data_IF_232359206693
#
_entry.id   IF_232359206693
#
_cell.length_a   1.000
_cell.length_b   1.000
_cell.length_c   1.000
_cell.angle_alpha   90.00
_cell.angle_beta   90.00
_cell.angle_gamma   90.00
#
_symmetry.space_group_name_H-M   'P 1'
#
loop_
_entity.id
_entity.type
_entity.pdbx_description
1 polymer ?
#
# COMPACT_ATOMS: atom_id res chain seq x y z
N UNK A 1 3.71 -12.33 12.86
CA UNK A 1 3.08 -12.03 13.90
C UNK A 1 2.77 -11.92 14.98
N UNK A 2 1.52 -10.88 16.18
CA UNK A 2 1.74 -10.42 16.88
C UNK A 2 1.03 -11.10 17.77
N UNK A 3 1.80 -10.70 19.34
CA UNK A 3 1.23 -11.29 20.39
C UNK A 3 0.06 -10.22 21.20
N UNK A 4 -1.44 -10.38 21.44
CA UNK A 4 -2.37 -9.74 22.36
C UNK A 4 -2.86 -10.53 22.84
N UNK A 5 -2.78 -10.10 24.42
CA UNK A 5 -3.04 -10.53 25.70
C UNK A 5 -2.50 -12.36 25.64
N UNK A 6 -1.47 -12.77 25.24
CA UNK A 6 -0.95 -13.95 25.08
C UNK A 6 -1.65 -14.91 24.25
N UNK A 7 -2.12 -14.04 22.92
CA UNK A 7 -2.63 -15.04 22.00
C UNK A 7 -2.00 -14.50 20.69
N UNK A 8 -1.21 -15.18 20.14
CA UNK A 8 -0.68 -14.98 18.68
C UNK A 8 -1.80 -15.15 17.58
N UNK A 9 -1.86 -14.21 16.63
CA UNK A 9 -2.18 -13.79 15.97
C UNK A 9 -1.89 -13.10 14.32
N UNK A 10 -2.07 -13.22 13.21
CA UNK A 10 -1.67 -13.02 11.61
C UNK A 10 -1.69 -11.28 11.65
N UNK A 11 -0.75 -10.70 11.52
CA UNK A 11 -0.50 -9.21 11.42
C UNK A 11 -1.07 -8.84 9.55
N UNK A 12 -0.80 -9.75 9.11
CA UNK A 12 -0.80 -9.61 7.43
C UNK A 12 -0.88 -11.11 6.50
N UNK A 13 -1.56 -11.40 5.55
CA UNK A 13 -0.93 -12.35 4.72
C UNK A 13 -1.00 -11.84 2.92
N UNK A 14 -0.57 -12.77 2.60
CA UNK A 14 -0.31 -12.87 1.02
C UNK A 14 -1.70 -13.76 0.17
N UNK A 15 -1.84 -12.92 -0.94
CA UNK A 15 -3.24 -13.45 -2.00
C UNK A 15 -2.88 -14.68 -1.85
N UNK A 16 -1.61 -16.11 -1.72
CA UNK A 16 -2.23 -17.49 -1.55
C UNK A 16 -2.36 -17.78 -0.39
N UNK A 17 -2.39 -17.72 0.94
CA UNK A 17 -2.73 -17.37 2.48
C UNK A 17 -4.38 -16.75 2.20
N UNK A 18 -4.70 -15.88 1.66
CA UNK A 18 -6.02 -15.07 1.27
C UNK A 18 -6.91 -16.15 0.49
N UNK A 19 -6.35 -16.95 -0.40
CA UNK A 19 -6.97 -17.40 -1.41
C UNK A 19 -7.46 -18.74 -0.70
N UNK A 20 -6.68 -19.41 0.15
CA UNK A 20 -6.55 -20.35 1.42
C UNK A 20 -7.86 -20.19 2.38
N UNK A 21 -8.11 -19.33 2.35
CA UNK A 21 -9.77 -18.39 3.41
C UNK A 21 -8.74 -17.90 5.05
N UNK A 22 -7.24 -17.83 4.80
CA UNK A 22 -7.22 -16.94 5.60
C UNK A 22 -6.86 -15.17 5.81
N UNK A 23 -6.84 -14.79 7.02
CA UNK A 23 -7.47 -13.14 7.13
C UNK A 23 -6.13 -12.56 8.17
N UNK A 24 -5.82 -11.16 7.60
CA UNK A 24 -5.49 -10.76 9.07
C UNK A 24 -6.32 -10.49 10.21
N UNK A 25 -5.56 -10.60 11.10
CA UNK A 25 -6.33 -10.24 12.62
C UNK A 25 -6.63 -12.14 12.92
N UNK A 26 -7.21 -12.97 12.53
CA UNK A 26 -6.96 -14.43 12.62
C UNK A 26 -5.96 -15.03 13.60
N UNK A 27 -6.80 -15.87 14.54
CA UNK A 27 -5.77 -16.38 15.33
C UNK A 27 -4.67 -17.34 14.58
N UNK A 28 -3.81 -17.13 14.87
CA UNK A 28 -2.06 -18.14 14.39
C UNK A 28 -2.87 -19.57 14.66
N UNK A 29 -3.22 -20.37 15.61
CA UNK A 29 -3.61 -21.77 15.87
C UNK A 29 -4.87 -21.77 14.82
N UNK A 30 -5.70 -21.04 14.82
CA UNK A 30 -6.93 -21.42 13.67
C UNK A 30 -6.21 -21.42 12.39
N UNK A 31 -5.63 -20.30 11.84
CA UNK A 31 -4.81 -20.35 10.52
C UNK A 31 -3.85 -21.77 10.55
N UNK A 32 -3.28 -21.97 11.11
CA UNK A 32 -2.45 -23.18 11.22
C UNK A 32 -3.45 -24.83 11.18
N UNK A 33 -5.02 -24.52 11.75
CA UNK A 33 -5.68 -25.95 11.34
C UNK A 33 -6.48 -26.04 10.16
N UNK A 34 -6.24 -25.03 9.29
CA UNK A 34 -6.88 -24.80 8.28
C UNK A 34 -5.48 -25.20 7.05
N UNK A 35 -4.11 -24.69 7.41
CA UNK A 35 -3.34 -24.89 6.96
C UNK A 35 -2.38 -24.98 7.28
N UNK A 36 -2.08 -26.98 7.63
CA UNK A 36 -0.98 -27.22 8.48
C UNK A 36 0.32 -27.12 8.01
N UNK A 37 0.82 -26.46 6.66
CA UNK A 37 1.96 -26.21 6.21
C UNK A 37 2.51 -24.30 6.47
N UNK A 38 1.25 -23.43 7.03
CA UNK A 38 1.37 -22.57 6.55
C UNK A 38 2.94 -22.29 7.44
N UNK A 39 3.44 -21.27 6.59
CA UNK A 39 4.81 -20.12 6.31
C UNK A 39 5.01 -19.24 7.28
N UNK A 40 5.11 -19.11 8.76
CA UNK A 40 5.13 -17.84 9.35
C UNK A 40 6.39 -17.14 9.85
N UNK A 41 6.41 -15.78 9.77
CA UNK A 41 7.55 -15.39 10.28
C UNK A 41 7.01 -14.01 11.23
N UNK A 42 7.65 -14.00 11.80
CA UNK A 42 7.45 -12.48 13.19
C UNK A 42 7.53 -11.29 12.54
N UNK A 43 6.45 -10.15 13.15
CA UNK A 43 6.35 -9.13 12.53
C UNK A 43 6.91 -8.33 13.35
N UNK A 44 7.77 -7.59 12.75
CA UNK A 44 8.26 -6.50 13.60
C UNK A 44 7.97 -5.13 13.14
N UNK A 45 7.18 -4.81 13.50
CA UNK A 45 6.44 -3.40 13.32
C UNK A 45 7.61 -2.34 13.11
N UNK A 46 8.91 -1.85 14.30
CA UNK A 46 9.44 -0.97 14.10
C UNK A 46 10.45 -1.54 12.41
N UNK A 47 10.58 -2.45 11.99
CA UNK A 47 11.51 -2.72 10.51
C UNK A 47 10.29 -2.33 9.64
N UNK A 48 9.11 -2.44 10.02
CA UNK A 48 8.36 -2.27 8.43
C UNK A 48 8.00 -0.56 8.30
N UNK A 49 7.99 0.19 9.82
CA UNK A 49 7.82 1.27 10.13
C UNK A 49 9.23 2.30 9.12
N UNK A 50 10.64 1.98 9.16
CA UNK A 50 11.34 2.47 8.91
C UNK A 50 11.74 1.95 7.22
N UNK A 51 10.84 0.58 6.72
CA UNK A 51 10.73 0.67 5.45
C UNK A 51 9.73 1.39 4.91
N UNK A 52 9.20 2.13 5.57
CA UNK A 52 7.93 2.72 5.19
C UNK A 52 8.83 4.57 4.70
N UNK A 53 9.45 5.00 6.20
CA UNK A 53 9.96 5.88 5.72
C UNK A 53 10.90 5.97 5.12
N UNK A 54 12.04 4.78 4.84
CA UNK A 54 12.82 4.76 3.92
C UNK A 54 12.16 5.15 2.23
N UNK A 55 11.02 4.29 1.77
CA UNK A 55 9.90 5.32 0.95
C UNK A 55 9.25 6.45 0.58
N UNK A 56 9.11 6.52 1.91
CA UNK A 56 8.37 8.39 2.28
C UNK A 56 10.00 9.25 1.63
N UNK A 57 10.99 9.21 2.02
CA UNK A 57 12.87 10.23 1.87
C UNK A 57 12.86 9.36 0.54
N UNK A 58 12.49 8.41 -0.72
CA UNK A 58 12.58 7.78 -1.70
C UNK A 58 11.46 8.63 -2.50
N UNK A 59 10.70 8.92 -2.24
CA UNK A 59 9.83 9.40 -3.26
C UNK A 59 9.92 10.89 -3.12
N UNK A 60 10.81 11.66 -2.58
CA UNK A 60 10.75 13.24 -2.68
C UNK A 60 11.42 13.69 -4.35
N UNK A 61 11.88 12.14 -4.56
CA UNK A 61 11.72 12.72 -6.18
C UNK A 61 10.56 13.15 -6.87
N UNK A 62 9.61 12.49 -6.12
CA UNK A 62 8.16 13.16 -7.17
C UNK A 62 7.83 14.33 -6.81
N UNK A 63 7.91 14.12 -5.42
CA UNK A 63 7.43 15.88 -4.76
C UNK A 63 8.33 16.22 -3.64
N UNK A 64 8.49 17.29 -3.32
CA UNK A 64 9.06 17.59 -1.97
C UNK A 64 8.11 17.94 -0.88
N UNK A 65 6.51 17.66 -0.95
CA UNK A 65 6.20 17.36 -0.26
C UNK A 65 5.48 15.94 -0.16
N UNK A 66 6.15 15.02 0.67
CA UNK A 66 6.16 13.74 0.93
C UNK A 66 5.67 13.35 2.80
N UNK A 67 4.65 12.44 2.48
CA UNK A 67 4.50 12.43 4.30
C UNK A 67 3.91 11.02 4.31
N UNK A 68 4.24 10.13 5.51
CA UNK A 68 3.55 8.87 5.65
C UNK A 68 2.52 9.27 6.59
N UNK A 69 1.71 7.96 5.62
CA UNK A 69 0.00 8.14 6.21
C UNK A 69 0.00 6.46 6.90
N UNK A 70 -0.51 6.59 8.13
CA UNK A 70 -0.73 5.78 9.20
C UNK A 70 0.73 4.29 9.07
N UNK A 71 0.49 2.80 8.93
CA UNK A 71 1.59 2.22 8.99
C UNK A 71 1.69 1.33 7.46
N UNK A 72 0.99 1.63 6.27
CA UNK A 72 1.35 1.42 5.21
C UNK A 72 0.98 2.16 4.28
N UNK A 73 0.87 3.73 4.22
CA UNK A 73 0.64 4.45 2.98
C UNK A 73 1.52 5.68 3.21
N UNK A 74 1.38 6.44 2.35
CA UNK A 74 2.47 7.67 1.76
C UNK A 74 1.13 8.51 0.66
N UNK A 75 1.67 9.49 1.48
CA UNK A 75 0.86 11.24 0.60
C UNK A 75 1.92 11.69 -0.14
N UNK A 76 1.76 12.28 -1.10
CA UNK A 76 2.49 12.93 -2.15
C UNK A 76 1.27 14.27 -2.47
N UNK A 77 1.84 15.31 -2.68
CA UNK A 77 1.15 16.72 -3.36
C UNK A 77 2.16 16.96 -4.50
N UNK A 78 1.71 16.56 -5.22
CA UNK A 78 2.46 17.08 -6.35
C UNK A 78 1.85 17.96 -6.93
N UNK A 79 1.49 18.88 -6.71
CA UNK A 79 1.24 20.48 -7.17
C UNK A 79 2.24 21.14 -8.08
N UNK A 80 2.28 21.06 -9.23
CA UNK A 80 3.07 21.64 -9.90
C UNK A 80 4.46 20.81 -10.12
N UNK A 81 4.19 19.93 -10.06
CA UNK A 81 5.49 18.73 -10.42
C UNK A 81 5.00 17.64 -11.41
N UNK A 82 4.15 17.61 -11.03
CA UNK A 82 3.89 16.51 -12.58
C UNK A 82 4.23 16.73 -14.06
N UNK A 83 4.17 17.31 -14.51
CA UNK A 83 4.69 18.28 -16.10
C UNK A 83 6.15 17.55 -15.85
N UNK A 84 6.92 18.14 -14.84
CA UNK A 84 8.32 17.05 -15.03
C UNK A 84 8.49 15.56 -15.46
N UNK A 85 7.51 14.89 -15.33
CA UNK A 85 7.00 13.54 -16.19
C UNK A 85 6.28 13.35 -17.29
N UNK A 86 5.77 14.78 -17.44
CA UNK A 86 4.46 14.76 -18.48
C UNK A 86 3.30 14.24 -18.92
N UNK A 87 2.91 15.01 -17.04
CA UNK A 87 1.53 14.76 -16.71
C UNK A 87 1.51 13.65 -15.34
N UNK A 88 0.12 13.58 -14.63
CA UNK A 88 0.00 12.91 -13.63
C UNK A 88 -0.34 11.82 -14.21
N UNK A 89 -0.47 11.15 -14.99
CA UNK A 89 -0.78 9.67 -15.35
C UNK A 89 0.45 8.93 -15.80
N UNK A 90 1.61 9.60 -16.20
CA UNK A 90 2.85 9.49 -16.44
C UNK A 90 4.07 9.05 -15.55
N UNK A 91 3.65 10.32 -14.72
CA UNK A 91 4.08 10.34 -13.03
C UNK A 91 3.68 8.79 -12.59
N UNK A 92 2.33 8.89 -12.37
CA UNK A 92 2.17 7.53 -11.26
C UNK A 92 2.29 6.18 -12.08
N UNK A 93 2.87 6.23 -13.24
CA UNK A 93 3.11 4.46 -13.78
C UNK A 93 4.64 4.51 -13.72
N UNK A 94 5.48 5.36 -14.08
CA UNK A 94 6.61 5.75 -13.49
C UNK A 94 6.68 5.05 -11.69
N UNK A 95 5.96 5.85 -10.86
CA UNK A 95 6.47 5.49 -9.71
C UNK A 95 5.76 3.93 -9.39
N UNK A 96 4.66 3.46 -10.04
CA UNK A 96 4.15 2.17 -9.86
C UNK A 96 5.14 1.29 -10.53
N UNK A 97 5.79 1.37 -11.75
CA UNK A 97 6.76 0.44 -12.34
C UNK A 97 7.81 0.28 -11.49
N UNK A 98 8.35 1.53 -11.04
CA UNK A 98 10.00 0.98 -10.05
C UNK A 98 8.93 0.38 -8.64
N UNK A 99 8.13 0.57 -8.26
CA UNK A 99 7.94 -0.32 -7.28
C UNK A 99 7.85 -1.66 -7.29
N UNK A 100 7.45 -1.81 -8.09
CA UNK A 100 7.08 -3.01 -9.04
C UNK A 100 8.66 -4.09 -9.31
N UNK A 101 9.20 -3.30 -9.80
CA UNK A 101 10.70 -3.92 -9.94
C UNK A 101 11.40 -3.93 -8.34
N UNK A 102 11.39 -3.59 -7.25
CA UNK A 102 11.36 -3.78 -6.29
C UNK A 102 10.79 -4.89 -5.37
N UNK A 103 9.78 -5.36 -6.10
CA UNK A 103 8.71 -6.16 -5.88
C UNK A 103 7.71 -5.78 -4.47
N UNK A 104 7.41 -4.41 -4.58
CA UNK A 104 6.75 -3.93 -3.69
C UNK A 104 5.18 -3.52 -4.35
N UNK A 105 4.47 -4.03 -3.91
CA UNK A 105 2.75 -4.18 -4.73
C UNK A 105 2.36 -3.01 -3.68
N UNK A 106 1.74 -1.95 -4.91
CA UNK A 106 1.38 -0.64 -4.05
C UNK A 106 -0.16 -0.72 -4.80
N UNK A 107 -0.66 0.15 -4.06
CA UNK A 107 -1.95 0.78 -4.87
C UNK A 107 -1.93 2.22 -4.32
N UNK A 108 -1.72 3.22 -5.70
CA UNK A 108 -1.43 4.28 -5.75
C UNK A 108 -3.07 4.88 -6.21
N UNK A 109 -3.12 6.00 -6.52
CA UNK A 109 -3.91 7.26 -6.99
C UNK A 109 -4.02 8.74 -6.68
N UNK A 110 -4.47 9.16 -7.96
CA UNK A 110 -4.02 10.92 -7.75
C UNK A 110 -5.61 11.38 -8.33
N UNK A 111 -6.10 12.78 -7.30
CA UNK A 111 -6.84 13.35 -7.32
C UNK A 111 -6.67 14.72 -6.67
N UNK A 112 -7.49 15.40 -7.22
CA UNK A 112 -7.06 17.18 -6.51
C UNK A 112 -7.35 17.37 -4.98
N UNK A 113 -7.89 15.86 -4.78
CA UNK A 113 -7.74 16.23 -2.35
C UNK A 113 -7.40 14.83 -1.96
N UNK A 114 -6.41 15.08 -1.19
CA UNK A 114 -5.89 14.00 -0.28
C UNK A 114 -7.48 13.10 0.26
N UNK A 115 -8.18 13.42 0.19
CA UNK A 115 -8.93 12.47 1.14
C UNK A 115 -9.41 11.20 -0.25
N UNK A 116 -9.95 12.44 -1.41
CA UNK A 116 -10.31 11.18 -2.82
C UNK A 116 -9.11 10.39 -3.17
N UNK A 117 -7.90 10.50 -2.86
CA UNK A 117 -6.90 10.00 -3.30
C UNK A 117 -6.82 8.96 -2.35
N UNK A 118 -6.49 9.27 -0.84
CA UNK A 118 -6.59 8.11 0.10
C UNK A 118 -7.84 7.14 -0.06
N UNK A 119 -9.19 7.45 -0.58
CA UNK A 119 -10.31 6.35 -0.51
C UNK A 119 -10.08 5.56 -1.87
N UNK A 120 -9.44 6.18 -3.05
CA UNK A 120 -9.23 5.44 -4.19
C UNK A 120 -8.06 4.65 -4.39
N UNK A 121 -7.15 4.99 -3.48
CA UNK A 121 -6.05 4.26 -3.08
C UNK A 121 -6.36 3.05 -1.97
N UNK A 122 -7.28 3.09 -1.03
CA UNK A 122 -7.53 1.87 -0.14
C UNK A 122 -8.93 1.17 -0.70
N UNK A 123 -9.74 2.15 -1.28
CA UNK A 123 -11.14 1.49 -1.07
C UNK A 123 -11.70 1.26 -2.64
N UNK A 124 -11.07 1.87 -3.79
CA UNK A 124 -11.00 2.22 -5.09
C UNK A 124 -11.21 0.87 -5.70
N UNK A 125 -11.08 -0.34 -5.24
CA UNK A 125 -11.40 -1.56 -5.94
C UNK A 125 -10.50 -1.75 -7.39
N UNK A 126 -10.45 -3.58 -7.41
CA UNK A 126 -9.82 -4.25 -8.94
C UNK A 126 -11.11 -4.16 -10.01
N UNK A 127 -12.29 -3.24 -9.58
CA UNK A 127 -12.87 -2.49 -10.57
C UNK A 127 -12.75 -2.01 -11.93
N UNK A 128 -11.44 -0.81 -10.95
CA UNK A 128 -10.91 0.14 -12.27
C UNK A 128 -9.62 -0.76 -12.62
N UNK A 129 -9.79 -1.73 -13.04
CA UNK A 129 -8.68 -2.48 -13.62
C UNK A 129 -7.73 -1.87 -14.82
N UNK A 130 -6.59 -1.14 -14.58
CA UNK A 130 -5.74 -0.85 -15.13
C UNK A 130 -6.42 0.65 -15.50
N UNK A 131 -7.70 1.29 -15.47
CA UNK A 131 -7.83 2.51 -15.20
C UNK A 131 -9.15 3.02 -14.52
N UNK A 132 -9.17 4.12 -13.72
CA UNK A 132 -8.59 4.95 -13.43
C UNK A 132 -8.31 5.43 -12.31
N UNK A 133 -6.94 5.19 -12.16
CA UNK A 133 -6.10 5.52 -10.90
C UNK A 133 -5.58 7.41 -11.04
N UNK A 134 -6.28 8.21 -11.83
CA UNK A 134 -5.98 9.42 -11.81
C UNK A 134 -7.15 10.04 -11.92
N UNK A 135 -7.97 10.74 -10.92
CA UNK A 135 -9.45 10.84 -11.72
C UNK A 135 -9.16 12.53 -11.88
N UNK A 136 -10.06 13.28 -13.11
CA UNK A 136 -9.69 14.39 -13.98
C UNK A 136 -10.58 15.35 -12.94
N UNK A 137 -9.76 16.29 -13.10
CA UNK A 137 -10.51 17.49 -12.35
C UNK A 137 -12.16 17.89 -11.85
N UNK A 138 -12.33 18.26 -10.93
CA UNK A 138 -13.69 18.42 -10.69
C UNK A 138 -14.75 16.68 -10.36
N UNK A 139 -14.04 15.73 -11.00
CA UNK A 139 -14.85 14.49 -10.72
C UNK A 139 -15.02 13.66 -9.44
N UNK A 140 -14.46 14.64 -8.60
CA UNK A 140 -14.58 13.54 -7.10
C UNK A 140 -15.58 14.32 -5.97
#
# INVERSE_FOLDING_TARGET
MLSERGTRRLAAVNDAALALGLSAGQKAADALALVPHLATADHDPEADRRALESLCDWCVRFSPAVAVDGDDGLLLDITGTDHLWGGEGAMLADLRDRLARWGVPARAAIADTAGAAWALARYGGARHGQGEAVVPPGGQ
#
